data_IF_885522539255
#
_entry.id   IF_885522539255
#
_cell.length_a   1.000
_cell.length_b   1.000
_cell.length_c   1.000
_cell.angle_alpha   90.00
_cell.angle_beta   90.00
_cell.angle_gamma   90.00
#
_symmetry.space_group_name_H-M   'P 1'
#
loop_
_entity.id
_entity.type
_entity.pdbx_description
1 polymer ?
#
# COMPACT_ATOMS: atom_id res chain seq x y z
N UNK A 1 -12.43 -12.45 -1.01
CA UNK A 1 -11.16 -10.84 -1.21
C UNK A 1 -9.95 -11.17 -1.74
N UNK A 2 -9.16 -10.37 -2.33
CA UNK A 2 -7.82 -10.57 -2.62
C UNK A 2 -7.05 -9.47 -2.01
N UNK A 3 -5.64 -10.07 -1.36
CA UNK A 3 -5.06 -8.70 -0.90
C UNK A 3 -3.88 -8.63 -1.23
N UNK A 4 -3.43 -9.54 -1.68
CA UNK A 4 -1.93 -9.12 -2.30
C UNK A 4 -1.71 -9.03 -3.64
N UNK A 5 -1.29 -8.58 -4.33
CA UNK A 5 -0.59 -8.54 -5.23
C UNK A 5 0.71 -8.89 -5.85
N UNK A 6 0.71 -9.87 -6.59
CA UNK A 6 1.78 -10.36 -7.14
C UNK A 6 2.21 -10.12 -8.62
N UNK A 7 3.46 -10.16 -9.05
CA UNK A 7 4.07 -10.33 -10.06
C UNK A 7 3.42 -11.08 -11.53
N UNK A 8 2.93 -12.02 -11.50
CA UNK A 8 2.09 -12.80 -11.61
C UNK A 8 0.87 -12.68 -11.97
N UNK A 9 -0.32 -11.99 -10.51
CA UNK A 9 -1.39 -11.82 -10.37
C UNK A 9 -1.24 -10.37 -11.75
N UNK A 10 -0.58 -9.39 -11.70
CA UNK A 10 -0.71 -8.34 -12.08
C UNK A 10 -0.39 -8.47 -14.01
N UNK A 11 0.24 -9.62 -14.27
CA UNK A 11 0.44 -10.03 -15.69
C UNK A 11 -0.84 -10.55 -15.54
N UNK A 12 -1.14 -11.06 -15.33
CA UNK A 12 -2.57 -12.22 -15.77
C UNK A 12 -3.87 -10.99 -15.68
N UNK A 13 -3.95 -9.72 -14.82
CA UNK A 13 -4.84 -8.70 -14.58
C UNK A 13 -4.81 -7.98 -15.96
N UNK A 14 -3.92 -7.79 -16.18
CA UNK A 14 -3.41 -7.38 -17.49
C UNK A 14 -3.61 -7.85 -19.00
N UNK A 15 -4.23 -9.17 -18.95
CA UNK A 15 -4.00 -9.93 -20.42
C UNK A 15 -5.45 -9.01 -20.69
N UNK A 16 -5.42 -8.60 -22.37
CA UNK A 16 -6.30 -8.31 -22.73
C UNK A 16 -7.42 -9.47 -23.09
N UNK A 17 -8.57 -8.77 -22.80
CA UNK A 17 -10.23 -9.34 -22.44
C UNK A 17 -10.99 -9.28 -23.51
N UNK A 18 -12.03 -10.07 -24.00
CA UNK A 18 -13.36 -9.51 -24.85
C UNK A 18 -13.78 -8.70 -24.06
N UNK A 19 -13.83 -7.27 -25.04
CA UNK A 19 -14.76 -6.01 -24.49
C UNK A 19 -16.25 -6.67 -24.31
N UNK A 20 -16.89 -6.43 -23.33
CA UNK A 20 -16.06 -5.15 -22.38
C UNK A 20 -15.32 -6.22 -20.74
N UNK A 21 -14.47 -5.72 -20.43
CA UNK A 21 -13.60 -5.72 -19.33
C UNK A 21 -14.01 -4.40 -18.15
N UNK A 22 -14.38 -4.61 -17.02
CA UNK A 22 -15.41 -3.82 -16.15
C UNK A 22 -14.63 -3.66 -15.26
N UNK A 23 -14.07 -2.57 -15.17
CA UNK A 23 -13.24 -2.00 -13.68
C UNK A 23 -14.95 -1.23 -13.30
N UNK A 24 -14.62 -1.75 -11.74
CA UNK A 24 -15.49 -0.73 -10.99
C UNK A 24 -14.83 -0.19 -9.34
N UNK A 25 -14.21 0.69 -9.43
CA UNK A 25 -14.25 1.49 -8.02
C UNK A 25 -14.99 1.99 -7.24
N UNK A 26 -14.91 1.86 -5.83
CA UNK A 26 -15.36 2.35 -4.39
C UNK A 26 -14.50 3.13 -3.21
N UNK A 27 -14.83 3.99 -2.47
CA UNK A 27 -14.24 4.01 -1.58
C UNK A 27 -15.36 3.02 -0.56
N UNK A 28 -14.77 2.49 0.60
CA UNK A 28 -14.89 1.83 1.46
C UNK A 28 -14.72 2.08 2.64
N UNK A 29 -14.99 2.15 4.06
CA UNK A 29 -14.65 2.25 5.21
C UNK A 29 -14.75 1.66 6.11
N UNK A 30 -13.67 1.25 7.33
CA UNK A 30 -13.44 0.04 8.32
C UNK A 30 -13.85 0.29 9.62
N UNK A 31 -14.71 1.90 9.88
CA UNK A 31 -15.31 2.45 11.11
C UNK A 31 -16.65 2.71 10.69
N UNK A 32 -17.45 2.71 11.60
CA UNK A 32 -18.66 3.47 12.20
C UNK A 32 -18.28 5.23 12.77
N UNK A 33 -19.30 5.69 12.35
CA UNK A 33 -20.48 5.47 11.77
C UNK A 33 -20.06 5.80 9.76
N UNK A 34 -19.11 5.82 9.43
CA UNK A 34 -18.74 5.62 7.82
C UNK A 34 -18.54 5.04 6.73
N UNK A 35 -19.33 3.47 8.10
CA UNK A 35 -19.11 2.61 6.87
C UNK A 35 -20.67 2.18 7.07
N UNK A 36 -21.55 3.03 7.46
CA UNK A 36 -23.09 2.19 7.28
C UNK A 36 -23.72 2.97 5.87
N UNK A 37 -22.78 3.85 5.14
CA UNK A 37 -23.50 4.11 3.87
C UNK A 37 -22.76 3.19 3.09
N UNK A 38 -21.64 2.38 2.87
CA UNK A 38 -20.59 1.61 2.28
C UNK A 38 -22.05 0.75 1.27
N UNK A 39 -23.12 -0.48 1.89
CA UNK A 39 -23.93 -0.73 1.24
C UNK A 39 -24.52 -0.69 0.34
N UNK A 40 -24.86 0.70 0.50
CA UNK A 40 -25.92 1.40 -0.88
C UNK A 40 -25.10 2.09 -1.98
N UNK A 41 -23.81 2.65 -1.13
CA UNK A 41 -23.12 3.36 -2.63
C UNK A 41 -22.48 2.15 -3.10
N UNK A 42 -22.11 1.03 -2.91
CA UNK A 42 -21.84 -0.15 -3.21
C UNK A 42 -23.00 -0.22 -4.56
N UNK A 43 -24.15 -0.71 -4.02
CA UNK A 43 -25.23 -1.10 -4.89
C UNK A 43 -25.39 -0.18 -5.81
N UNK A 44 -25.19 1.12 -5.98
CA UNK A 44 -25.69 1.98 -6.70
C UNK A 44 -24.48 2.15 -7.84
N UNK A 45 -23.07 2.31 -7.42
CA UNK A 45 -22.09 1.77 -8.46
C UNK A 45 -22.28 0.76 -9.37
N UNK A 46 -22.41 -0.35 -9.07
CA UNK A 46 -23.24 -1.73 -9.54
C UNK A 46 -23.98 -1.46 -10.58
N UNK A 47 -25.03 -0.89 -9.95
CA UNK A 47 -26.26 0.05 -10.37
C UNK A 47 -25.52 0.51 -11.84
N UNK A 48 -24.80 1.65 -11.84
CA UNK A 48 -24.37 2.28 -12.74
C UNK A 48 -23.49 1.58 -13.86
N UNK A 49 -22.50 0.71 -13.31
CA UNK A 49 -22.13 -0.03 -14.45
C UNK A 49 -22.84 -1.34 -15.08
N UNK A 50 -24.12 -1.32 -14.69
CA UNK A 50 -25.34 -2.34 -15.55
C UNK A 50 -25.35 -1.28 -16.53
N UNK A 51 -26.04 0.00 -15.83
CA UNK A 51 -26.52 0.89 -16.57
C UNK A 51 -25.72 1.40 -17.96
N UNK A 52 -24.02 1.21 -17.71
CA UNK A 52 -23.75 1.62 -18.75
C UNK A 52 -22.84 0.25 -19.92
N UNK A 53 -23.22 -0.71 -19.30
CA UNK A 53 -23.07 -2.16 -20.32
C UNK A 53 -24.43 -2.10 -20.64
N UNK A 54 -25.75 -1.84 -20.84
CA UNK A 54 -26.84 -1.85 -20.98
C UNK A 54 -26.86 -0.45 -22.37
N UNK A 55 -26.15 0.63 -21.89
CA UNK A 55 -26.35 1.69 -22.91
C UNK A 55 -25.05 1.43 -24.11
N UNK A 56 -24.42 0.46 -23.66
CA UNK A 56 -22.98 0.54 -24.79
C UNK A 56 -23.31 -0.27 -25.90
N UNK A 57 -23.61 0.18 -27.29
CA UNK A 57 -24.33 -0.36 -28.20
C UNK A 57 -23.05 -1.79 -29.39
N UNK A 58 -21.41 -1.50 -28.27
CA UNK A 58 -20.56 -1.99 -28.94
C UNK A 58 -20.72 -3.56 -28.03
N UNK A 59 -21.24 -3.65 -27.11
CA UNK A 59 -21.30 -4.68 -25.92
C UNK A 59 -22.69 -5.70 -26.74
N UNK A 60 -22.28 -6.95 -27.14
CA UNK A 60 -23.53 -7.82 -27.53
C UNK A 60 -24.15 -8.66 -26.59
N UNK A 61 -25.50 -8.79 -26.26
CA UNK A 61 -26.37 -9.34 -25.37
C UNK A 61 -25.81 -9.97 -25.08
N UNK A 62 -25.30 -11.39 -25.29
CA UNK A 62 -24.76 -12.28 -24.31
C UNK A 62 -23.88 -11.92 -23.75
N UNK A 63 -22.58 -11.25 -23.76
CA UNK A 63 -21.69 -10.62 -23.18
C UNK A 63 -21.94 -9.98 -21.69
N UNK A 64 -23.03 -8.62 -21.93
CA UNK A 64 -24.00 -8.05 -21.28
C UNK A 64 -24.65 -9.30 -19.82
N UNK A 65 -25.59 -9.92 -20.53
CA UNK A 65 -25.88 -10.86 -19.79
C UNK A 65 -24.94 -11.76 -18.97
N UNK A 66 -24.07 -11.83 -18.93
CA UNK A 66 -22.43 -12.99 -18.82
C UNK A 66 -21.84 -11.65 -17.95
N UNK A 67 -21.88 -10.48 -18.11
CA UNK A 67 -20.65 -9.62 -17.23
C UNK A 67 -21.40 -8.98 -16.14
N UNK A 68 -22.76 -8.87 -16.35
CA UNK A 68 -23.36 -8.20 -15.24
C UNK A 68 -24.01 -9.68 -13.87
N UNK A 69 -23.81 -10.50 -14.60
CA UNK A 69 -24.02 -11.59 -14.01
C UNK A 69 -22.77 -11.72 -12.79
N UNK A 70 -21.40 -11.62 -13.54
CA UNK A 70 -20.72 -11.68 -12.64
C UNK A 70 -20.31 -10.69 -11.28
N UNK A 71 -21.04 -9.48 -12.20
CA UNK A 71 -21.11 -8.44 -11.16
C UNK A 71 -21.55 -8.58 -9.73
N UNK A 72 -22.67 -9.74 -10.20
CA UNK A 72 -23.82 -10.01 -9.20
C UNK A 72 -22.94 -10.85 -8.26
N UNK A 73 -22.19 -11.88 -9.11
CA UNK A 73 -21.45 -13.01 -7.94
C UNK A 73 -20.37 -11.62 -6.97
N UNK A 74 -19.41 -10.93 -8.39
CA UNK A 74 -18.95 -10.56 -7.13
C UNK A 74 -19.47 -9.76 -5.68
N UNK A 75 -20.95 -8.90 -5.38
CA UNK A 75 -21.18 -8.60 -4.97
C UNK A 75 -21.91 -9.04 -3.76
N UNK A 76 -21.72 -10.57 -4.14
CA UNK A 76 -22.38 -11.49 -3.19
C UNK A 76 -20.89 -11.94 -2.19
N UNK A 77 -19.94 -11.98 -3.17
CA UNK A 77 -18.58 -12.21 -2.00
C UNK A 77 -17.93 -11.28 -1.40
N UNK A 78 -19.01 -9.85 -1.47
CA UNK A 78 -17.98 -8.99 -0.47
C UNK A 78 -18.41 -8.91 0.88
N UNK A 79 -17.37 -9.04 1.58
CA UNK A 79 -17.55 -9.08 3.08
C UNK A 79 -17.65 -7.73 3.30
N UNK A 80 -18.24 -6.51 3.83
CA UNK A 80 -18.02 -5.30 4.07
C UNK A 80 -17.59 -5.27 5.54
N UNK A 81 -17.62 -5.96 6.73
CA UNK A 81 -17.32 -6.03 7.55
C UNK A 81 -15.89 -5.89 7.89
N UNK A 82 -15.44 -6.45 6.92
CA UNK A 82 -13.62 -6.85 6.88
C UNK A 82 -12.93 -5.90 5.51
N UNK A 83 -14.03 -5.14 4.81
CA UNK A 83 -13.58 -4.41 3.79
C UNK A 83 -12.60 -3.18 4.26
N UNK A 84 -11.35 -2.70 3.50
CA UNK A 84 -10.06 -1.59 3.87
C UNK A 84 -11.41 -0.24 3.32
N UNK A 85 -10.09 0.78 2.77
CA UNK A 85 -10.39 1.96 2.87
C UNK A 85 -11.14 2.25 1.22
N UNK A 86 -11.02 0.99 0.26
CA UNK A 86 -11.36 1.06 -1.11
C UNK A 86 -11.68 -0.67 -1.40
N UNK A 87 -12.55 -0.10 -2.25
CA UNK A 87 -12.53 -1.63 -3.00
C UNK A 87 -12.90 -1.52 -4.37
N UNK A 88 -12.06 -2.50 -5.02
CA UNK A 88 -12.18 -2.74 -6.84
C UNK A 88 -12.62 -4.01 -6.94
N UNK A 89 -13.87 -4.19 -8.24
CA UNK A 89 -14.18 -5.18 -8.71
C UNK A 89 -14.08 -5.11 -10.20
N UNK A 90 -13.45 -6.46 -10.67
CA UNK A 90 -13.23 -6.38 -11.91
C UNK A 90 -14.09 -7.83 -12.57
N UNK A 91 -14.73 -7.47 -13.57
CA UNK A 91 -15.64 -8.69 -14.22
C UNK A 91 -15.36 -8.29 -15.81
N UNK A 92 -15.04 -9.41 -16.22
CA UNK A 92 -15.25 -9.45 -17.68
C UNK A 92 -16.22 -10.79 -18.06
N UNK A 93 -16.25 -11.56 -19.37
CA UNK A 93 -17.07 -12.65 -19.49
C UNK A 93 -16.43 -13.62 -18.67
N UNK A 94 -16.97 -14.78 -18.41
CA UNK A 94 -16.73 -15.89 -17.74
C UNK A 94 -16.24 -15.66 -16.28
N UNK A 95 -15.40 -14.48 -15.90
CA UNK A 95 -14.81 -14.14 -14.72
C UNK A 95 -15.41 -12.96 -13.97
N UNK A 96 -14.71 -12.82 -12.56
CA UNK A 96 -14.91 -11.86 -11.86
C UNK A 96 -13.83 -11.85 -10.58
N UNK A 97 -13.03 -10.73 -10.00
CA UNK A 97 -12.66 -10.84 -9.00
C UNK A 97 -12.79 -9.61 -7.75
N UNK A 98 -12.51 -9.46 -6.83
CA UNK A 98 -12.64 -8.45 -5.74
C UNK A 98 -11.54 -8.31 -5.29
N UNK A 99 -10.66 -6.99 -5.03
CA UNK A 99 -9.82 -6.63 -4.35
C UNK A 99 -10.15 -5.65 -3.03
N UNK A 100 -9.81 -5.58 -2.26
CA UNK A 100 -9.52 -4.45 -0.72
C UNK A 100 -8.45 -4.14 -0.66
N UNK A 101 -8.30 -2.63 -0.58
CA UNK A 101 -7.51 -1.83 -0.72
C UNK A 101 -7.03 -0.92 0.36
N UNK A 102 -6.19 -0.69 1.03
CA UNK A 102 -5.73 -0.51 2.26
C UNK A 102 -5.60 1.60 1.86
N UNK A 103 -6.11 1.86 0.87
CA UNK A 103 -6.44 2.95 0.98
C UNK A 103 -7.62 3.61 0.09
N UNK A 104 -8.16 4.67 0.27
CA UNK A 104 -9.09 4.87 -0.49
C UNK A 104 -9.05 4.92 -2.14
N UNK A 105 -10.15 4.84 -2.90
CA UNK A 105 -10.00 5.01 -4.01
C UNK A 105 -11.18 6.08 -4.39
N UNK A 106 -11.67 6.63 -5.80
CA UNK A 106 -12.69 7.40 -6.06
C UNK A 106 -13.66 6.20 -6.53
N UNK A 107 -14.84 6.52 -6.22
CA UNK A 107 -16.05 5.95 -6.95
C UNK A 107 -15.76 6.31 -8.82
N UNK A 108 -16.03 5.07 -9.42
CA UNK A 108 -15.63 5.19 -10.82
C UNK A 108 -15.83 3.68 -10.99
N UNK A 109 -16.59 3.75 -12.30
CA UNK A 109 -16.68 2.65 -13.46
C UNK A 109 -16.02 2.82 -14.81
N UNK A 110 -15.61 1.82 -15.38
CA UNK A 110 -14.95 1.85 -16.55
C UNK A 110 -15.02 0.70 -17.56
N UNK A 111 -15.78 0.74 -18.55
CA UNK A 111 -15.31 -0.32 -19.74
C UNK A 111 -13.83 0.40 -20.55
N UNK A 112 -13.48 -1.17 -20.30
CA UNK A 112 -12.44 -1.00 -21.27
C UNK A 112 -12.21 -2.88 -21.70
N UNK A 113 -10.92 -2.75 -22.60
CA UNK A 113 -10.46 -4.02 -22.84
C UNK A 113 -9.65 -4.62 -21.98
N UNK A 114 -9.02 -3.92 -21.49
CA UNK A 114 -8.07 -4.48 -19.82
C UNK A 114 -8.99 -3.93 -18.73
N UNK A 115 -8.63 -4.26 -17.53
CA UNK A 115 -8.64 -3.83 -16.66
C UNK A 115 -7.89 -2.60 -15.55
N UNK A 116 -8.53 -1.78 -14.82
CA UNK A 116 -8.26 -0.44 -14.82
C UNK A 116 -7.18 -0.60 -13.66
N UNK A 117 -6.12 -1.03 -13.81
CA UNK A 117 -4.52 -1.92 -12.66
C UNK A 117 -4.07 -0.82 -11.79
N UNK A 118 -3.84 0.15 -11.89
CA UNK A 118 -2.94 1.60 -11.85
C UNK A 118 -3.64 1.25 -9.97
N UNK A 119 -4.91 1.43 -9.71
CA UNK A 119 -4.95 1.40 -8.52
C UNK A 119 -4.48 0.66 -7.18
N UNK A 120 -4.24 -0.44 -7.83
CA UNK A 120 -3.94 -2.22 -6.97
C UNK A 120 -2.37 -2.03 -7.19
N UNK A 121 -1.77 -1.24 -8.38
CA UNK A 121 -0.38 -1.23 -8.17
C UNK A 121 0.29 0.55 -7.19
N UNK A 122 -0.54 1.37 -7.44
CA UNK A 122 -0.46 2.55 -6.65
C UNK A 122 -0.72 2.12 -5.01
N UNK A 123 -1.64 1.20 -4.52
CA UNK A 123 -1.47 0.77 -3.45
C UNK A 123 -0.89 -0.10 -3.11
N UNK A 124 -0.36 -0.78 -3.65
CA UNK A 124 0.53 -1.43 -3.51
C UNK A 124 2.15 -0.98 -3.03
N UNK A 125 2.17 -0.22 -3.81
CA UNK A 125 3.26 0.77 -4.14
C UNK A 125 3.53 1.96 -2.77
N UNK A 126 2.15 2.35 -2.02
CA UNK A 126 1.97 3.02 -1.21
C UNK A 126 1.88 2.32 0.69
N UNK A 127 2.08 0.89 -0.03
CA UNK A 127 1.68 -0.02 1.31
C UNK A 127 3.25 -0.26 1.74
N UNK A 128 4.11 0.28 2.41
CA UNK A 128 5.49 0.21 3.10
C UNK A 128 5.39 -0.57 4.22
N UNK A 129 5.44 -2.15 4.01
CA UNK A 129 4.87 -2.49 5.28
C UNK A 129 6.75 -2.03 6.12
N UNK A 130 6.21 -2.13 7.37
CA UNK A 130 7.60 -2.46 8.71
C UNK A 130 7.05 -2.71 9.30
N UNK A 131 7.69 -3.05 10.73
CA UNK A 131 8.03 -3.42 12.00
C UNK A 131 7.76 -2.68 12.93
N UNK A 132 7.00 -2.72 13.58
CA UNK A 132 7.31 -1.98 15.19
C UNK A 132 7.33 -3.34 16.23
N UNK A 133 8.68 -2.92 17.45
CA UNK A 133 8.80 -3.90 18.51
C UNK A 133 8.84 -3.02 19.42
N UNK A 134 7.63 -2.99 19.98
CA UNK A 134 7.36 -2.56 21.55
C UNK A 134 8.14 -3.39 22.71
N UNK A 135 9.00 -2.98 23.62
CA UNK A 135 9.95 -3.42 24.35
C UNK A 135 9.72 -2.90 25.56
N UNK A 136 8.97 -3.72 26.73
CA UNK A 136 9.58 -3.65 28.86
C UNK A 136 10.08 -4.35 28.76
N UNK A 137 10.21 -4.66 30.44
CA UNK A 137 11.03 -5.40 30.55
C UNK A 137 10.51 -7.18 30.99
N UNK A 138 9.55 -6.89 30.72
CA UNK A 138 8.59 -8.35 31.23
C UNK A 138 7.78 -8.44 29.86
N UNK A 139 7.65 -7.63 28.73
CA UNK A 139 6.69 -7.64 27.56
C UNK A 139 7.50 -7.48 26.35
N UNK A 140 7.53 -8.23 25.34
CA UNK A 140 7.92 -7.78 24.05
C UNK A 140 6.48 -7.60 23.13
N UNK A 141 5.97 -7.03 22.51
CA UNK A 141 5.02 -7.14 21.24
C UNK A 141 5.96 -6.72 20.24
N UNK A 142 4.77 -8.00 18.95
CA UNK A 142 5.45 -7.51 17.38
C UNK A 142 4.67 -6.88 17.06
N UNK A 143 4.26 -5.75 15.84
CA UNK A 143 3.19 -4.99 15.85
C UNK A 143 3.69 -4.74 13.81
N UNK A 144 2.52 -5.66 12.81
CA UNK A 144 2.58 -5.40 11.55
C UNK A 144 2.18 -3.63 10.79
N UNK A 145 3.08 -3.02 10.84
CA UNK A 145 2.47 -1.61 10.35
C UNK A 145 2.48 -1.93 8.90
N UNK A 146 1.72 -0.61 8.27
CA UNK A 146 0.97 -0.56 7.26
C UNK A 146 0.52 0.93 6.82
N UNK A 147 0.22 1.38 5.72
CA UNK A 147 -0.46 3.03 5.46
C UNK A 147 -0.51 3.86 6.74
N UNK A 148 -1.61 3.03 7.25
CA UNK A 148 -2.13 4.72 8.07
C UNK A 148 -2.79 3.68 9.90
N UNK A 149 -2.08 2.62 10.06
CA UNK A 149 -2.31 1.62 11.13
C UNK A 149 -0.53 0.84 11.37
N UNK A 150 -1.08 0.38 12.99
CA UNK A 150 -0.55 -1.25 13.37
C UNK A 150 -1.23 -1.86 13.82
N UNK A 151 -1.04 -3.60 13.10
CA UNK A 151 -1.66 -4.15 14.06
C UNK A 151 -0.30 -5.18 15.18
N UNK A 152 -1.34 -6.00 16.15
CA UNK A 152 -0.56 -6.68 16.22
C UNK A 152 -0.27 -8.32 15.42
N UNK A 153 1.24 -8.72 15.60
CA UNK A 153 1.21 -9.53 14.64
C UNK A 153 1.83 -11.07 15.85
N UNK A 154 1.51 -12.23 16.02
CA UNK A 154 1.72 -13.10 16.52
C UNK A 154 3.11 -14.10 15.94
N UNK A 155 3.41 -13.80 14.98
CA UNK A 155 4.88 -14.45 13.84
C UNK A 155 5.77 -14.48 15.06
N UNK A 156 6.57 -15.44 15.07
CA UNK A 156 7.46 -16.10 15.81
C UNK A 156 7.25 -16.05 17.23
N UNK A 157 6.30 -16.58 18.11
CA UNK A 157 6.08 -16.24 18.82
C UNK A 157 5.75 -15.63 19.70
N UNK A 158 5.36 -13.84 18.96
CA UNK A 158 4.86 -12.63 19.83
C UNK A 158 3.74 -12.90 20.25
N UNK A 159 3.14 -12.33 21.30
CA UNK A 159 3.96 -11.28 22.37
C UNK A 159 4.95 -12.57 22.88
N UNK A 160 6.02 -11.76 23.32
CA UNK A 160 6.94 -12.57 24.21
C UNK A 160 6.27 -11.90 25.20
N UNK A 161 6.51 -12.73 26.80
CA UNK A 161 5.93 -12.47 27.99
C UNK A 161 7.13 -13.11 29.00
N UNK A 162 7.97 -12.42 29.72
CA UNK A 162 8.40 -12.93 30.81
C UNK A 162 7.33 -13.75 32.35
N UNK A 163 7.54 -15.20 32.69
CA UNK A 163 6.95 -15.01 33.53
C UNK A 163 7.59 -14.86 34.91
N UNK A 164 7.06 -14.28 35.96
CA UNK A 164 7.21 -13.65 37.07
C UNK A 164 7.01 -14.75 37.81
N UNK A 165 6.75 -16.34 37.74
CA UNK A 165 6.37 -16.66 39.24
C UNK A 165 7.92 -17.05 39.83
N UNK A 166 8.99 -17.32 39.25
CA UNK A 166 9.95 -18.11 39.89
C UNK A 166 11.18 -17.57 40.72
N UNK A 167 10.67 -15.73 41.38
CA UNK A 167 11.78 -15.25 41.81
C UNK A 167 11.26 -14.31 42.78
N UNK A 168 10.20 -15.13 43.63
CA UNK A 168 9.70 -14.17 44.72
C UNK A 168 10.90 -14.75 45.98
N UNK A 169 12.13 -14.50 46.01
CA UNK A 169 13.05 -15.09 47.12
C UNK A 169 12.69 -13.33 48.30
N UNK A 170 12.09 -13.71 49.22
CA UNK A 170 11.32 -13.12 50.55
C UNK A 170 12.50 -12.45 51.41
N UNK A 171 13.89 -12.92 50.87
CA UNK A 171 15.22 -12.37 51.59
C UNK A 171 15.50 -11.20 51.05
N UNK A 172 15.23 -10.93 50.26
CA UNK A 172 16.05 -9.88 49.30
C UNK A 172 15.11 -8.76 49.25
N UNK A 173 14.04 -8.70 49.82
CA UNK A 173 13.60 -7.73 50.15
C UNK A 173 13.17 -6.70 51.61
N UNK A 174 14.94 -7.14 52.30
CA UNK A 174 15.20 -6.32 53.32
C UNK A 174 16.44 -5.60 53.27
N UNK A 175 17.05 -5.70 51.82
CA UNK A 175 18.20 -5.14 51.41
C UNK A 175 17.56 -3.42 50.71
N UNK A 176 17.11 -2.54 51.55
CA UNK A 176 16.53 -0.91 51.11
C UNK A 176 17.76 -0.22 51.14
N UNK A 177 18.40 -0.21 49.75
CA UNK A 177 19.22 0.42 48.93
C UNK A 177 19.86 0.74 47.67
N UNK A 178 19.95 -0.19 47.14
CA UNK A 178 20.27 -0.40 45.91
C UNK A 178 19.06 -1.31 45.11
N UNK A 179 18.26 -0.50 44.48
CA UNK A 179 17.14 -1.30 43.48
C UNK A 179 17.58 -1.22 42.28
N UNK A 180 18.61 -2.28 41.82
CA UNK A 180 19.45 -2.68 40.35
C UNK A 180 18.59 -1.64 39.59
N UNK A 181 18.22 -1.44 38.59
CA UNK A 181 17.17 -1.37 37.54
C UNK A 181 16.93 -2.49 36.69
N UNK A 182 15.83 -2.73 36.68
CA UNK A 182 15.15 -3.27 36.04
C UNK A 182 15.74 -4.57 34.92
N UNK A 183 16.57 -3.26 34.56
CA UNK A 183 17.22 -3.74 32.77
C UNK A 183 18.55 -4.52 32.69
N UNK A 184 19.13 -4.21 34.20
CA UNK A 184 20.32 -4.58 34.74
C UNK A 184 20.79 -6.15 35.04
N UNK A 185 19.51 -6.56 35.22
CA UNK A 185 19.28 -7.91 35.58
C UNK A 185 19.43 -8.80 34.56
N UNK A 186 20.53 -9.89 34.52
CA UNK A 186 20.83 -11.31 33.78
C UNK A 186 19.34 -11.83 33.20
N UNK A 187 18.14 -11.69 33.54
CA UNK A 187 17.93 -12.15 33.35
C UNK A 187 16.74 -12.02 32.40
N UNK A 188 16.66 -10.21 32.16
CA UNK A 188 16.18 -9.45 31.73
C UNK A 188 16.88 -9.39 30.26
N UNK A 189 18.26 -9.50 30.49
CA UNK A 189 18.92 -9.66 29.15
C UNK A 189 19.03 -10.99 28.25
N UNK A 190 18.52 -11.94 29.29
CA UNK A 190 18.48 -13.00 28.73
C UNK A 190 16.79 -12.89 27.52
N UNK A 191 16.09 -12.80 28.15
CA UNK A 191 14.47 -12.36 27.24
C UNK A 191 14.41 -11.17 26.49
N UNK A 192 15.48 -10.81 26.61
CA UNK A 192 15.75 -9.39 25.24
C UNK A 192 16.73 -9.86 24.17
N UNK A 193 17.54 -11.05 24.60
CA UNK A 193 18.24 -11.74 23.53
C UNK A 193 17.31 -12.53 22.90
N UNK A 194 16.47 -13.39 23.36
CA UNK A 194 15.17 -14.01 22.92
C UNK A 194 14.65 -13.25 22.12
N UNK A 195 14.09 -12.57 22.36
CA UNK A 195 13.27 -11.23 21.64
C UNK A 195 13.79 -11.03 20.59
N UNK A 196 15.31 -10.46 20.34
CA UNK A 196 15.95 -10.44 19.19
C UNK A 196 16.15 -11.34 18.27
N UNK A 197 16.68 -12.81 19.10
CA UNK A 197 16.28 -13.77 18.19
C UNK A 197 15.50 -14.16 17.29
N UNK A 198 14.07 -13.80 17.85
CA UNK A 198 13.03 -14.05 17.35
C UNK A 198 12.69 -13.01 16.40
N UNK A 199 12.56 -11.93 16.34
CA UNK A 199 12.67 -10.67 15.44
C UNK A 199 14.03 -10.96 14.39
N UNK A 200 15.04 -11.46 14.40
CA UNK A 200 16.02 -12.00 13.56
C UNK A 200 15.88 -13.28 12.61
N UNK A 201 14.83 -13.76 13.24
CA UNK A 201 13.90 -14.70 12.13
C UNK A 201 12.83 -13.97 11.29
N UNK A 202 12.51 -13.64 11.72
CA UNK A 202 11.28 -12.80 10.70
C UNK A 202 12.19 -11.64 10.00
N UNK A 203 12.70 -11.30 10.05
CA UNK A 203 13.75 -10.04 9.18
C UNK A 203 14.09 -10.85 8.39
N UNK A 204 14.50 -12.43 8.40
CA UNK A 204 15.14 -12.89 7.65
C UNK A 204 14.31 -13.67 6.18
N UNK A 205 12.63 -13.62 6.28
CA UNK A 205 11.92 -13.80 5.90
C UNK A 205 11.41 -12.92 4.98
N UNK A 206 10.86 -11.67 5.86
CA UNK A 206 11.02 -10.30 5.78
C UNK A 206 11.12 -8.93 5.95
N UNK A 207 12.14 -8.80 5.13
CA UNK A 207 13.26 -7.61 5.09
C UNK A 207 12.09 -6.74 5.07
N UNK A 208 11.77 -6.05 6.07
CA UNK A 208 11.21 -4.39 6.57
C UNK A 208 11.98 -3.63 7.20
N UNK A 209 11.51 -2.32 7.32
CA UNK A 209 12.16 -1.35 8.34
C UNK A 209 11.53 -2.00 9.29
N UNK A 210 12.38 -1.74 10.26
CA UNK A 210 12.13 -1.80 11.84
C UNK A 210 12.04 -0.54 12.63
N UNK A 211 10.89 -0.44 13.51
CA UNK A 211 10.92 1.16 14.29
C UNK A 211 11.05 -0.32 15.78
N UNK A 212 11.51 0.57 16.72
CA UNK A 212 11.60 0.13 18.30
C UNK A 212 11.13 0.86 19.28
N UNK A 213 9.74 0.76 20.01
CA UNK A 213 9.57 1.58 21.05
C UNK A 213 9.71 0.56 22.37
N UNK A 214 9.90 1.63 23.43
CA UNK A 214 10.33 1.21 25.10
C UNK A 214 10.83 2.63 25.59
N UNK A 215 10.89 2.37 26.46
CA UNK A 215 11.62 3.52 27.62
C UNK A 215 13.29 3.59 27.31
N UNK A 216 13.55 4.77 27.61
CA UNK A 216 15.36 4.63 27.05
C UNK A 216 16.25 3.52 27.58
N UNK A 217 15.84 2.80 28.83
CA UNK A 217 16.89 1.58 29.74
C UNK A 217 16.27 0.55 28.89
N UNK A 218 15.18 0.07 28.41
CA UNK A 218 15.03 -1.24 27.51
C UNK A 218 15.63 -0.96 26.27
N UNK A 219 15.73 -0.24 25.59
CA UNK A 219 16.12 0.59 24.07
C UNK A 219 17.68 0.17 24.32
N UNK A 220 18.45 0.97 25.38
CA UNK A 220 19.98 0.55 25.72
C UNK A 220 20.20 -0.78 25.67
N UNK A 221 19.32 -1.38 26.43
CA UNK A 221 19.93 -2.66 26.98
C UNK A 221 20.04 -3.46 25.58
N UNK A 222 18.52 -3.32 25.27
CA UNK A 222 18.30 -4.41 23.44
C UNK A 222 19.62 -3.69 22.67
N UNK A 223 20.16 -3.10 22.71
CA UNK A 223 21.59 -1.93 21.46
C UNK A 223 22.54 -3.28 22.36
N UNK A 224 23.14 -3.39 23.28
CA UNK A 224 23.81 -4.38 24.00
C UNK A 224 23.93 -5.72 24.07
N UNK A 225 22.44 -6.39 24.19
CA UNK A 225 22.35 -7.92 23.54
C UNK A 225 21.90 -8.23 22.45
N UNK A 226 21.38 -7.35 21.43
CA UNK A 226 20.50 -7.54 19.88
C UNK A 226 21.81 -7.77 19.45
N UNK A 227 21.45 -8.20 18.10
CA UNK A 227 22.03 -8.46 17.03
C UNK A 227 21.54 -7.93 15.67
N UNK A 228 20.17 -8.93 16.22
CA UNK A 228 19.40 -8.37 14.55
C UNK A 228 18.64 -7.12 14.32
N UNK A 229 18.48 -6.72 15.72
CA UNK A 229 17.85 -5.50 16.09
C UNK A 229 18.60 -4.11 16.05
N UNK A 230 20.11 -4.21 15.30
CA UNK A 230 21.07 -3.23 15.30
C UNK A 230 20.44 -2.76 13.60
N UNK A 231 20.48 -1.19 14.10
CA UNK A 231 20.05 -0.25 13.34
C UNK A 231 18.88 -0.01 12.72
N UNK A 232 17.76 -0.38 13.97
CA UNK A 232 16.44 0.37 13.62
C UNK A 232 16.66 1.16 14.13
N UNK A 233 14.92 2.24 13.96
CA UNK A 233 14.95 3.57 14.65
C UNK A 233 14.41 3.45 15.94
N UNK A 234 15.15 3.76 17.07
CA UNK A 234 14.35 3.55 17.87
C UNK A 234 13.75 4.79 18.91
N UNK A 235 12.56 4.50 19.21
CA UNK A 235 11.46 5.94 19.45
C UNK A 235 11.34 5.59 21.25
N UNK A 236 11.92 6.64 21.78
CA UNK A 236 11.88 6.72 23.58
C UNK A 236 10.29 6.58 23.88
N UNK A 237 9.80 5.59 23.63
CA UNK A 237 8.27 5.85 24.24
C UNK A 237 8.17 4.55 25.16
N UNK A 238 8.21 4.51 26.57
CA UNK A 238 7.33 3.77 27.64
C UNK A 238 5.92 3.41 27.18
N UNK A 239 5.55 2.31 27.96
CA UNK A 239 4.22 1.62 27.84
C UNK A 239 3.67 0.82 26.45
N UNK A 240 4.10 1.02 25.64
CA UNK A 240 4.08 0.54 24.54
C UNK A 240 4.09 -0.64 24.10
N UNK A 241 4.27 -1.73 24.56
CA UNK A 241 4.24 -3.17 24.88
C UNK A 241 3.00 -3.91 25.47
N UNK A 242 2.01 -3.05 26.34
CA UNK A 242 0.68 -3.00 26.81
C UNK A 242 0.26 -2.20 26.08
N UNK A 243 0.36 -1.39 25.25
CA UNK A 243 -0.51 -0.76 24.45
C UNK A 243 -1.64 -1.19 23.00
N UNK A 244 -2.35 0.11 22.89
CA UNK A 244 -3.26 -0.18 21.92
C UNK A 244 -2.78 -0.11 20.66
N UNK A 245 -3.05 -1.03 19.25
CA UNK A 245 -2.63 -0.38 18.05
C UNK A 245 -2.42 0.73 17.84
N UNK A 246 -3.76 1.79 17.93
CA UNK A 246 -3.69 3.28 17.82
C UNK A 246 -2.52 3.92 18.54
N UNK A 247 -1.98 3.60 19.84
CA UNK A 247 -0.76 4.39 20.73
C UNK A 247 0.21 4.74 20.28
N UNK A 248 0.07 2.76 19.63
CA UNK A 248 1.52 2.53 18.99
C UNK A 248 1.93 3.07 17.42
N UNK A 249 0.58 2.92 16.76
CA UNK A 249 0.66 3.74 15.33
C UNK A 249 0.83 5.48 15.88
N UNK A 250 0.17 6.58 16.68
CA UNK A 250 0.67 7.81 17.10
C UNK A 250 2.42 8.16 17.50
N UNK A 251 2.70 6.74 17.80
CA UNK A 251 4.47 7.21 18.13
C UNK A 251 5.32 6.62 17.27
N UNK A 252 4.70 6.17 16.09
CA UNK A 252 5.80 5.79 14.86
C UNK A 252 4.99 6.48 13.38
N UNK A 253 4.04 7.22 13.86
CA UNK A 253 3.57 7.72 12.67
C UNK A 253 4.26 8.82 12.17
N UNK A 254 4.78 9.65 13.07
CA UNK A 254 5.56 10.54 12.16
C UNK A 254 7.30 10.55 11.66
N UNK A 255 7.92 9.22 11.90
CA UNK A 255 8.76 8.60 11.54
C UNK A 255 8.54 8.03 10.03
N UNK A 256 7.37 7.32 10.34
CA UNK A 256 7.02 6.92 8.99
C UNK A 256 6.84 8.14 7.74
N UNK A 257 5.82 9.09 8.23
CA UNK A 257 5.41 10.15 7.39
C UNK A 257 7.06 11.22 7.05
N UNK A 258 8.02 10.93 7.90
CA UNK A 258 9.08 11.61 7.11
C UNK A 258 10.31 10.30 6.55
N UNK A 259 10.17 9.88 6.65
CA UNK A 259 10.59 8.54 5.50
C UNK A 259 9.72 8.94 4.29
N UNK A 260 8.36 8.94 4.35
CA UNK A 260 7.44 8.78 3.24
C UNK A 260 7.98 10.26 2.22
N UNK A 261 8.09 11.82 2.98
CA UNK A 261 8.66 12.75 2.34
C UNK A 261 10.34 12.60 1.82
N UNK A 262 10.68 11.83 2.85
CA UNK A 262 12.73 11.62 2.29
C UNK A 262 12.54 11.31 0.75
N UNK A 263 11.43 10.08 0.53
CA UNK A 263 11.50 9.05 -0.86
C UNK A 263 10.90 10.04 -1.85
N UNK A 264 9.83 11.09 -1.64
CA UNK A 264 9.26 12.02 -2.90
C UNK A 264 10.62 13.07 -2.70
N UNK A 265 11.93 13.31 -2.29
CA UNK A 265 12.41 14.15 -2.28
C UNK A 265 13.48 13.66 -3.04
N UNK A 266 13.40 12.40 -2.88
CA UNK A 266 14.73 11.95 -3.72
C UNK A 266 14.23 11.60 -5.33
N UNK A 267 12.75 11.01 -4.87
CA UNK A 267 12.33 11.06 -6.72
C UNK A 267 12.71 12.62 -7.18
N UNK A 268 12.52 13.78 -6.80
CA UNK A 268 12.26 14.99 -7.06
C UNK A 268 13.39 15.34 -7.36
N UNK A 269 14.38 15.16 -6.58
CA UNK A 269 15.72 15.31 -7.31
C UNK A 269 15.94 14.41 -8.16
N UNK A 270 16.12 13.27 -8.74
CA UNK A 270 16.04 12.45 -9.50
C UNK A 270 15.70 13.10 -11.01
N UNK A 271 14.51 13.34 -10.87
CA UNK A 271 13.27 13.98 -11.99
C UNK A 271 14.82 15.54 -12.28
N UNK A 272 14.78 16.16 -11.25
CA UNK A 272 15.69 17.63 -11.97
C UNK A 272 17.16 17.06 -12.34
N UNK A 273 18.07 15.87 -11.58
CA UNK A 273 19.30 15.45 -11.92
C UNK A 273 18.40 14.89 -13.81
N UNK A 274 17.65 14.37 -14.38
CA UNK A 274 17.37 13.59 -15.34
C UNK A 274 16.73 14.91 -16.22
N UNK A 275 16.46 16.08 -15.91
CA UNK A 275 16.26 17.32 -16.97
C UNK A 275 17.66 17.68 -17.10
N UNK A 276 18.52 17.84 -16.46
CA UNK A 276 19.59 18.57 -16.44
C UNK A 276 20.35 17.98 -17.52
N UNK A 277 20.76 16.19 -17.65
CA UNK A 277 21.21 15.41 -18.61
C UNK A 277 20.31 15.36 -19.64
N UNK A 278 18.90 15.95 -19.86
CA UNK A 278 18.15 15.98 -21.57
C UNK A 278 17.80 14.38 -21.24
N UNK A 279 17.26 13.82 -19.93
CA UNK A 279 16.85 12.27 -20.08
C UNK A 279 15.40 12.56 -19.27
N UNK A 280 14.70 13.55 -19.61
CA UNK A 280 13.59 13.71 -18.51
C UNK A 280 12.64 13.83 -19.76
N UNK A 281 11.18 13.25 -19.83
CA UNK A 281 10.18 13.62 -20.07
C UNK A 281 8.63 14.09 -19.43
N UNK A 282 7.77 14.77 -19.40
CA UNK A 282 6.92 15.79 -18.59
C UNK A 282 5.89 15.94 -19.67
N UNK A 283 4.56 15.59 -18.28
CA UNK A 283 3.57 15.79 -19.21
C UNK A 283 2.64 14.27 -20.29
N UNK A 284 1.89 13.72 -20.28
CA UNK A 284 1.01 12.61 -20.71
C UNK A 284 1.58 12.27 -21.72
N UNK A 285 1.67 13.47 -23.10
CA UNK A 285 1.76 12.94 -24.38
C UNK A 285 3.63 12.36 -24.42
N UNK A 286 4.27 12.87 -23.78
CA UNK A 286 6.06 12.79 -24.33
C UNK A 286 6.45 11.50 -23.37
N UNK A 287 5.88 11.09 -22.23
CA UNK A 287 5.65 9.79 -21.10
C UNK A 287 5.13 8.92 -21.95
N UNK A 288 4.07 8.97 -22.66
CA UNK A 288 3.62 7.63 -23.38
C UNK A 288 4.47 6.85 -24.32
N UNK A 289 4.77 8.67 -25.11
CA UNK A 289 5.58 7.89 -26.59
C UNK A 289 6.82 7.17 -26.38
N UNK A 290 7.56 7.78 -24.76
CA UNK A 290 8.64 7.19 -24.55
C UNK A 290 8.48 5.85 -23.91
N UNK A 291 7.13 5.72 -22.83
CA UNK A 291 6.68 4.51 -22.45
C UNK A 291 6.44 3.17 -23.56
N UNK A 292 6.35 3.38 -24.66
CA UNK A 292 5.90 2.55 -25.51
C UNK A 292 7.54 2.36 -26.44
N UNK A 293 8.00 3.29 -26.17
CA UNK A 293 9.59 2.72 -26.88
C UNK A 293 10.49 2.09 -25.90
N UNK A 294 9.77 1.80 -24.55
CA UNK A 294 10.68 0.91 -23.61
C UNK A 294 11.45 2.02 -23.23
N UNK A 295 11.81 3.31 -23.34
CA UNK A 295 12.85 4.15 -22.62
C UNK A 295 12.90 4.66 -21.38
N UNK A 296 12.05 4.80 -20.78
CA UNK A 296 11.15 5.12 -19.05
C UNK A 296 11.92 4.09 -18.36
N UNK A 297 12.64 4.75 -17.66
CA UNK A 297 13.68 4.02 -16.33
C UNK A 297 12.69 3.94 -15.08
N UNK A 298 12.46 5.53 -14.87
CA UNK A 298 11.35 5.33 -13.94
C UNK A 298 10.33 6.58 -13.94
N UNK A 299 9.10 6.15 -13.64
CA UNK A 299 7.88 6.58 -14.05
C UNK A 299 7.22 7.22 -12.76
N UNK A 300 7.59 8.76 -12.55
CA UNK A 300 6.40 9.01 -11.65
C UNK A 300 5.69 9.97 -11.63
N UNK A 301 4.14 9.74 -10.77
CA UNK A 301 2.80 10.42 -11.27
C UNK A 301 2.38 10.41 -9.86
N UNK A 302 1.69 11.69 -9.80
CA UNK A 302 0.72 11.80 -8.62
C UNK A 302 -0.18 10.81 -8.37
N UNK A 303 -0.75 10.59 -7.66
CA UNK A 303 -1.39 9.70 -6.57
C UNK A 303 -2.93 9.90 -7.75
N UNK A 304 -3.49 10.85 -7.68
CA UNK A 304 -4.87 11.05 -8.08
C UNK A 304 -4.78 11.73 -9.46
N UNK A 305 -3.61 11.71 -10.42
CA UNK A 305 -3.53 12.59 -11.40
C UNK A 305 -4.29 11.34 -12.55
N UNK A 306 -5.21 11.82 -13.28
CA UNK A 306 -5.76 11.60 -14.16
C UNK A 306 -6.39 11.92 -15.56
N UNK A 307 -6.13 11.89 -17.04
CA UNK A 307 -6.58 13.09 -18.37
C UNK A 307 -7.24 11.99 -18.83
N UNK A 308 -8.16 12.36 -19.81
CA UNK A 308 -8.70 11.69 -20.28
C UNK A 308 -8.16 12.18 -22.22
N UNK A 309 -7.57 10.92 -22.61
CA UNK A 309 -7.37 11.66 -24.03
C UNK A 309 -8.34 10.82 -25.03
N UNK A 310 -7.52 11.74 -26.67
CA UNK A 310 -8.05 10.84 -27.65
C UNK A 310 -6.24 10.54 -28.55
N UNK A 311 -6.04 9.52 -29.34
CA UNK A 311 -4.94 9.45 -30.51
C UNK A 311 -5.46 10.95 -31.75
N UNK A 312 -4.32 11.43 -31.68
CA UNK A 312 -4.42 12.30 -32.78
C UNK A 312 -3.32 11.39 -34.21
N UNK A 313 -4.02 12.15 -35.08
CA UNK A 313 -3.17 11.22 -36.44
C UNK A 313 -1.96 11.23 -36.64
N UNK A 314 -1.13 11.14 -35.56
CA UNK A 314 0.66 10.71 -35.40
C UNK A 314 1.11 10.54 -34.07
N UNK A 315 0.42 9.46 -33.58
CA UNK A 315 1.02 9.29 -32.23
C UNK A 315 1.11 9.75 -31.04
N UNK A 316 -0.01 10.69 -31.73
CA UNK A 316 0.33 11.78 -30.37
C UNK A 316 -0.94 11.42 -29.45
N UNK A 317 -1.09 12.28 -28.70
CA UNK A 317 -2.16 12.25 -27.59
C UNK A 317 -2.48 13.55 -26.93
N UNK A 318 -3.72 14.23 -27.50
CA UNK A 318 -4.31 15.36 -27.42
C UNK A 318 -5.85 15.23 -26.43
N UNK A 319 -5.87 16.20 -25.29
CA UNK A 319 -6.75 16.16 -24.40
C UNK A 319 -8.09 15.83 -24.93
N UNK A 320 -9.26 15.24 -24.45
CA UNK A 320 -10.56 14.87 -24.99
C UNK A 320 -11.61 14.64 -23.94
N UNK A 321 -13.06 14.90 -23.78
CA UNK A 321 -13.70 14.65 -23.40
C UNK A 321 -13.96 13.37 -23.21
N UNK A 322 -14.77 13.23 -21.59
CA UNK A 322 -15.44 11.33 -21.53
C UNK A 322 -16.41 10.98 -22.38
N UNK A 323 -16.95 12.24 -23.29
CA UNK A 323 -18.13 11.46 -24.12
C UNK A 323 -18.08 11.29 -25.67
N UNK A 324 -16.24 11.74 -26.07
CA UNK A 324 -15.46 11.32 -27.44
C UNK A 324 -15.90 9.91 -27.53
N UNK A 325 -15.92 9.94 -29.19
CA UNK A 325 -16.29 8.34 -29.31
C UNK A 325 -14.86 7.30 -29.57
N UNK A 326 -13.80 8.05 -29.39
CA UNK A 326 -12.59 8.01 -29.44
C UNK A 326 -11.65 8.46 -28.25
N UNK A 327 -12.65 8.85 -27.08
CA UNK A 327 -11.83 8.90 -25.82
C UNK A 327 -11.26 7.93 -25.29
N UNK A 328 -9.98 7.83 -24.47
CA UNK A 328 -8.98 6.49 -23.61
C UNK A 328 -9.29 7.27 -22.82
N UNK A 329 -10.25 6.91 -21.70
CA UNK A 329 -10.17 7.59 -20.05
C UNK A 329 -8.96 6.88 -19.49
N UNK A 330 -8.71 7.39 -18.76
CA UNK A 330 -7.53 7.57 -17.38
C UNK A 330 -6.02 6.63 -18.95
N UNK A 331 -5.95 7.23 -19.75
CA UNK A 331 -4.16 7.40 -19.96
C UNK A 331 -3.44 6.47 -19.23
N UNK A 332 -3.50 7.29 -18.36
CA UNK A 332 -2.40 6.84 -17.03
C UNK A 332 -1.86 6.01 -16.39
N UNK A 333 -3.27 4.99 -16.78
CA UNK A 333 -3.09 3.51 -16.50
C UNK A 333 -2.35 2.76 -17.32
N UNK A 334 -2.65 2.99 -18.40
CA UNK A 334 -1.87 2.50 -19.96
C UNK A 334 -0.40 2.93 -19.32
N UNK A 335 -0.21 4.00 -19.38
CA UNK A 335 1.14 4.41 -19.26
C UNK A 335 1.46 3.27 -17.93
N UNK A 336 1.49 3.50 -16.84
CA UNK A 336 1.79 3.06 -15.79
C UNK A 336 1.88 1.06 -16.13
N UNK A 337 1.38 0.54 -16.73
CA UNK A 337 1.35 -0.70 -17.09
C UNK A 337 2.35 -1.07 -18.23
N UNK A 338 2.49 0.09 -19.54
CA UNK A 338 3.15 -0.46 -20.16
C UNK A 338 4.97 0.02 -19.67
N UNK A 339 5.50 0.93 -19.09
CA UNK A 339 6.10 0.91 -18.26
C UNK A 339 6.35 0.01 -17.66
N UNK A 340 5.94 -0.63 -16.34
CA UNK A 340 6.22 -2.00 -16.18
C UNK A 340 6.46 -3.25 -17.28
N UNK A 341 5.26 -3.03 -17.99
CA UNK A 341 5.91 -4.16 -19.03
C UNK A 341 7.18 -4.19 -19.15
N UNK A 342 7.99 -2.84 -19.44
CA UNK A 342 9.49 -2.75 -19.80
C UNK A 342 10.36 -2.73 -19.34
N UNK A 343 10.05 -3.04 -17.77
CA UNK A 343 10.73 -2.94 -15.66
C UNK A 343 10.95 -2.08 -15.77
N UNK A 344 10.42 -0.69 -16.02
CA UNK A 344 10.51 0.59 -15.37
C UNK A 344 10.04 0.52 -13.86
N UNK A 345 10.77 1.44 -13.45
CA UNK A 345 10.03 1.97 -11.77
C UNK A 345 9.23 2.20 -12.20
N UNK A 346 8.36 2.04 -11.13
CA UNK A 346 7.07 3.30 -10.97
C UNK A 346 7.00 3.77 -9.79
N UNK A 347 6.67 5.02 -8.96
CA UNK A 347 6.51 5.88 -7.78
C UNK A 347 5.86 6.76 -8.19
N UNK A 348 4.58 6.18 -7.57
CA UNK A 348 3.42 7.55 -7.08
C UNK A 348 4.10 8.52 -5.96
N UNK A 349 3.91 9.65 -6.16
CA UNK A 349 3.77 10.77 -5.12
C UNK A 349 2.48 11.82 -5.04
N UNK A 350 2.95 12.60 -4.00
CA UNK A 350 1.79 13.05 -3.43
C UNK A 350 1.35 14.11 -4.82
N UNK A 351 -0.06 14.16 -4.52
CA UNK A 351 -0.36 15.51 -5.54
C UNK A 351 -0.06 16.57 -5.17
N UNK A 352 0.16 17.70 -6.40
CA UNK A 352 0.82 19.05 -6.35
C UNK A 352 2.85 18.88 -6.55
N UNK A 353 3.05 17.64 -6.14
CA UNK A 353 4.60 17.43 -5.98
C UNK A 353 5.36 17.49 -7.74
N UNK A 354 3.87 17.36 -8.40
CA UNK A 354 4.71 17.09 -10.21
C UNK A 354 4.26 18.05 -11.41
N UNK A 355 3.91 19.70 -10.57
CA UNK A 355 3.19 20.60 -11.15
C UNK A 355 3.84 21.24 -12.15
N UNK A 356 5.17 21.14 -12.30
CA UNK A 356 6.25 21.64 -13.26
C UNK A 356 5.84 20.62 -14.60
N UNK A 357 5.56 19.55 -14.48
CA UNK A 357 5.27 18.06 -15.16
C UNK A 357 3.81 17.79 -15.60
N UNK A 358 3.02 18.51 -15.39
CA UNK A 358 1.35 18.02 -15.39
C UNK A 358 1.13 16.91 -14.86
N UNK A 359 1.68 16.74 -13.62
CA UNK A 359 0.97 15.41 -12.86
C UNK A 359 1.93 14.11 -12.85
N UNK A 360 2.94 14.16 -13.87
CA UNK A 360 3.02 13.04 -14.51
C UNK A 360 5.01 13.04 -15.48
N UNK A 361 5.88 12.46 -14.94
CA UNK A 361 6.86 12.36 -15.35
C UNK A 361 8.03 11.12 -15.73
N UNK A 362 8.87 11.21 -16.13
CA UNK A 362 9.58 10.14 -16.69
C UNK A 362 11.41 10.47 -16.25
N UNK A 363 11.84 9.33 -16.24
CA UNK A 363 13.45 9.50 -16.75
C UNK A 363 13.88 8.14 -17.39
N UNK A 364 14.24 9.30 -18.29
CA UNK A 364 14.49 8.15 -19.53
C UNK A 364 15.82 7.40 -19.28
N UNK A 365 16.01 6.48 -20.21
CA UNK A 365 17.34 5.16 -20.39
C UNK A 365 18.53 5.68 -20.67
N UNK A 366 18.34 6.59 -21.71
CA UNK A 366 19.33 7.00 -22.69
C UNK A 366 18.38 8.57 -23.75
#
# INVERSE_FOLDING_TARGET
MEHALSPATLTELRRPRPYPAVSVLTPTHRREPDNAQDPVRLRNVLAEAKKQLEADPAVPRERRVDVSRQLDQALAEIDLAHAEDGLVIFAAPGEHQVWSLARSVPERVVLSDTFLTRNLVSAQASERPFWVLSVSADCVTLWNGGVDRVTEDHTGGFPLTRDHRDNFDAERQERIGDIPSTFRDEDTRHFLREADTAMGRILRVHRRPLYITGEQAALSALDEVGSATKGAVHIPHGGLAHGTPDAVWQAVRPLVDAEARKNTVTVTRELESARGRKEFAAGVDEVWQNAREGRVRLLAVEENYRVTVRDDHGDHLVPADSGDLDAREDIVDEIVEQCLETGAEVRFVPDGTLTDADGIAGVLRY
#
